data_IF_935231341685
#
_entry.id   IF_935231341685
#
_cell.length_a   1.000
_cell.length_b   1.000
_cell.length_c   1.000
_cell.angle_alpha   90.00
_cell.angle_beta   90.00
_cell.angle_gamma   90.00
#
_symmetry.space_group_name_H-M   'P 1'
#
loop_
_entity.id
_entity.type
_entity.pdbx_description
1 polymer ?
#
# COMPACT_ATOMS: atom_id res chain seq x y z
N UNK A 1 -3.94 -14.56 -1.77
CA UNK A 1 -4.25 -14.64 -0.42
C UNK A 1 -5.58 -15.41 -0.48
N UNK A 2 -5.77 -16.21 0.83
CA UNK A 2 -6.58 -17.53 1.23
C UNK A 2 -8.31 -16.51 2.44
N UNK A 3 -7.50 -15.09 2.90
CA UNK A 3 -8.29 -15.10 3.92
C UNK A 3 -8.04 -15.14 5.24
N UNK A 4 -7.31 -16.16 5.88
CA UNK A 4 -7.33 -16.49 6.76
C UNK A 4 -5.74 -16.52 7.98
N UNK A 5 -4.50 -17.16 6.92
CA UNK A 5 -3.51 -17.17 7.10
C UNK A 5 -2.45 -16.57 5.83
N UNK A 6 -2.88 -16.14 4.63
CA UNK A 6 -2.16 -15.42 3.22
C UNK A 6 -2.98 -14.10 3.74
N UNK A 7 -2.97 -12.81 4.06
CA UNK A 7 -3.94 -11.92 4.37
C UNK A 7 -3.72 -10.73 3.57
N UNK A 8 -4.49 -9.95 3.19
CA UNK A 8 -4.63 -8.99 3.34
C UNK A 8 -4.68 -7.56 4.61
N UNK A 9 -4.24 -6.46 4.34
CA UNK A 9 -4.48 -5.48 5.64
C UNK A 9 -5.64 -5.21 6.09
N UNK A 10 -6.78 -5.36 5.44
CA UNK A 10 -8.51 -5.43 6.00
C UNK A 10 -8.29 -6.76 7.11
N UNK A 11 -7.98 -8.07 7.15
CA UNK A 11 -7.93 -8.98 7.71
C UNK A 11 -6.62 -8.70 8.86
N UNK A 12 -5.94 -7.92 8.54
CA UNK A 12 -4.46 -7.55 9.86
C UNK A 12 -4.98 -6.86 10.95
N UNK A 13 -5.94 -5.77 10.24
CA UNK A 13 -6.42 -5.25 11.17
C UNK A 13 -7.93 -5.58 11.95
N UNK A 14 -8.03 -6.97 12.09
CA UNK A 14 -8.96 -7.28 12.33
C UNK A 14 -8.96 -8.89 12.61
N UNK A 15 -7.50 -9.47 12.98
CA UNK A 15 -7.41 -10.59 13.62
C UNK A 15 -7.96 -10.42 14.88
N UNK A 16 -8.32 -12.13 15.50
CA UNK A 16 -8.77 -12.51 16.30
C UNK A 16 -7.86 -12.90 17.71
N UNK A 17 -6.68 -12.69 17.28
CA UNK A 17 -5.75 -13.38 17.87
C UNK A 17 -4.35 -12.75 17.69
N UNK A 18 -3.35 -12.71 18.61
CA UNK A 18 -1.78 -11.75 18.29
C UNK A 18 -1.40 -13.44 17.91
N UNK A 19 -0.80 -13.57 16.62
CA UNK A 19 0.02 -14.59 16.03
C UNK A 19 1.86 -14.32 16.44
N UNK A 20 2.01 -15.56 16.64
CA UNK A 20 3.48 -15.70 17.52
C UNK A 20 4.68 -15.13 15.94
N UNK A 21 4.48 -15.58 14.64
CA UNK A 21 5.23 -15.11 13.79
C UNK A 21 4.71 -14.74 12.60
N UNK A 22 4.69 -13.70 11.94
CA UNK A 22 4.23 -13.25 10.48
C UNK A 22 5.36 -12.52 9.61
N UNK A 23 5.30 -12.68 8.30
CA UNK A 23 5.85 -12.31 7.29
C UNK A 23 5.21 -11.10 6.62
N UNK A 24 5.71 -10.27 6.46
CA UNK A 24 5.24 -9.08 5.66
C UNK A 24 5.78 -8.67 4.60
N UNK A 25 4.77 -9.27 3.46
CA UNK A 25 5.49 -8.82 1.79
C UNK A 25 4.93 -7.23 1.35
N UNK A 26 5.90 -6.72 0.93
CA UNK A 26 6.29 -4.84 0.83
C UNK A 26 6.01 -3.81 2.59
N UNK A 27 6.85 -3.00 2.00
CA UNK A 27 7.77 -2.06 2.89
C UNK A 27 7.20 -0.70 2.85
N UNK A 28 5.82 -0.51 2.01
CA UNK A 28 5.40 0.65 1.62
C UNK A 28 4.96 0.96 3.12
N UNK A 29 3.95 2.22 3.38
CA UNK A 29 3.30 2.54 4.33
C UNK A 29 2.49 1.69 5.60
N UNK A 30 1.74 0.71 4.41
CA UNK A 30 0.71 -0.17 5.34
C UNK A 30 1.35 -1.17 5.73
N UNK A 31 2.23 -1.97 4.69
CA UNK A 31 3.13 -3.04 5.34
C UNK A 31 4.51 -2.18 6.60
N UNK A 32 4.82 -1.13 6.67
CA UNK A 32 5.98 -0.67 7.87
C UNK A 32 5.03 -0.68 9.23
N UNK A 33 4.00 0.31 9.09
CA UNK A 33 3.13 0.34 9.86
C UNK A 33 2.35 -1.06 10.87
N UNK A 34 2.26 -2.00 10.26
CA UNK A 34 1.36 -3.08 10.25
C UNK A 34 3.03 -4.11 10.96
N UNK A 35 4.02 -4.26 10.57
CA UNK A 35 5.42 -4.94 10.79
C UNK A 35 5.46 -4.36 12.08
N UNK A 36 5.34 -2.81 12.37
CA UNK A 36 5.76 -2.26 13.65
C UNK A 36 5.19 -2.29 14.69
N UNK A 37 3.29 -2.66 14.18
CA UNK A 37 2.42 -2.71 14.87
C UNK A 37 2.10 -4.36 15.88
N UNK A 38 2.36 -5.33 15.28
CA UNK A 38 2.61 -6.97 15.43
C UNK A 38 4.21 -7.26 16.18
N UNK A 39 4.86 -6.59 15.51
CA UNK A 39 6.38 -6.29 16.68
C UNK A 39 5.98 -6.29 17.63
N UNK A 40 5.66 -4.63 18.08
CA UNK A 40 5.42 -4.17 19.46
C UNK A 40 4.43 -5.11 20.26
N UNK A 41 3.72 -5.58 19.73
CA UNK A 41 2.52 -6.31 20.43
C UNK A 41 2.93 -8.24 21.07
N UNK A 42 4.76 -8.05 20.03
CA UNK A 42 5.10 -9.16 20.56
C UNK A 42 4.96 -10.69 19.65
N UNK A 43 4.88 -10.19 18.32
CA UNK A 43 4.37 -11.42 17.20
C UNK A 43 5.99 -11.15 16.71
N UNK A 44 6.45 -12.01 16.79
CA UNK A 44 7.92 -12.48 15.63
C UNK A 44 8.18 -11.66 14.27
N UNK A 45 8.23 -10.99 13.56
CA UNK A 45 8.33 -9.59 12.39
C UNK A 45 9.41 -9.97 11.32
N UNK A 46 9.05 -10.82 10.26
CA UNK A 46 10.12 -10.49 9.07
C UNK A 46 9.41 -9.79 8.10
N UNK A 47 10.36 -8.54 7.79
CA UNK A 47 9.75 -7.74 6.64
C UNK A 47 10.36 -8.02 5.40
N UNK A 48 9.82 -8.25 4.08
CA UNK A 48 10.46 -8.61 2.97
C UNK A 48 9.98 -7.50 1.73
N UNK A 49 10.75 -6.75 1.26
CA UNK A 49 11.10 -6.10 0.54
C UNK A 49 11.77 -6.26 -1.17
N UNK A 50 11.12 -5.93 -2.24
CA UNK A 50 11.84 -6.11 -3.56
C UNK A 50 12.70 -4.92 -3.80
N UNK A 51 12.59 -3.67 -3.53
CA UNK A 51 13.42 -2.50 -3.68
C UNK A 51 14.37 -2.66 -2.85
N UNK A 52 15.21 -1.57 -2.97
CA UNK A 52 16.72 -1.87 -2.10
C UNK A 52 16.50 -1.22 -0.93
N UNK A 53 15.66 -0.56 -0.46
CA UNK A 53 15.17 0.21 0.64
C UNK A 53 13.74 0.22 0.98
N UNK A 54 13.78 0.12 2.61
CA UNK A 54 12.77 -0.09 3.09
C UNK A 54 11.65 1.24 2.44
N UNK A 55 10.22 1.45 2.87
CA UNK A 55 9.69 2.36 1.84
C UNK A 55 10.34 3.42 0.93
N UNK A 56 9.89 2.57 -0.18
CA UNK A 56 10.83 3.11 -1.56
C UNK A 56 10.34 4.41 -2.07
N UNK A 57 9.36 4.60 -1.50
CA UNK A 57 9.12 6.18 -2.35
C UNK A 57 9.10 7.26 -1.37
N UNK A 58 9.80 7.36 -0.46
CA UNK A 58 10.60 8.14 0.96
C UNK A 58 11.96 8.76 0.55
N UNK A 59 11.64 9.61 1.56
CA UNK A 59 13.81 10.19 1.13
C UNK A 59 15.00 8.91 1.52
N UNK A 60 15.79 8.95 0.65
CA UNK A 60 16.72 7.88 1.50
C UNK A 60 17.42 7.95 2.98
N UNK A 61 16.98 8.98 3.61
CA UNK A 61 17.83 9.27 4.92
C UNK A 61 16.56 8.75 5.58
N UNK A 62 15.98 8.90 5.48
CA UNK A 62 14.29 8.41 6.02
C UNK A 62 14.17 7.21 6.06
N UNK A 63 14.51 6.38 4.88
CA UNK A 63 14.37 4.97 4.74
C UNK A 63 15.57 4.14 5.69
N UNK A 64 16.92 4.92 5.30
CA UNK A 64 17.83 4.37 6.38
C UNK A 64 17.41 4.55 7.82
N UNK A 65 16.86 5.74 8.36
CA UNK A 65 16.58 5.91 9.54
C UNK A 65 15.41 4.95 10.22
N UNK A 66 14.27 4.45 9.39
CA UNK A 66 13.35 3.73 9.85
C UNK A 66 14.15 2.37 9.84
N UNK A 67 14.87 1.73 8.78
CA UNK A 67 15.35 0.51 8.65
C UNK A 67 16.51 0.54 9.77
N UNK A 68 17.03 1.77 10.75
CA UNK A 68 17.66 1.11 11.74
C UNK A 68 16.97 1.07 13.15
N UNK A 69 15.79 1.73 12.90
CA UNK A 69 14.45 1.65 13.88
C UNK A 69 14.19 0.57 14.10
N UNK A 70 13.69 -0.23 13.24
CA UNK A 70 13.15 -1.42 12.69
C UNK A 70 13.95 -2.59 13.10
N UNK A 71 15.08 -2.47 12.88
CA UNK A 71 16.23 -3.23 13.38
C UNK A 71 16.28 -3.32 14.95
N UNK A 72 16.44 -1.97 15.83
CA UNK A 72 16.36 -1.59 16.94
C UNK A 72 14.93 -2.23 17.85
N UNK A 73 14.09 -2.66 17.26
CA UNK A 73 12.75 -2.99 17.46
C UNK A 73 13.02 -4.79 17.51
N UNK A 74 14.06 -4.92 16.89
CA UNK A 74 13.69 -6.83 16.34
C UNK A 74 12.72 -7.49 15.20
N UNK A 75 12.59 -6.29 14.69
CA UNK A 75 11.86 -6.56 13.37
C UNK A 75 13.14 -6.66 12.10
N UNK A 76 13.09 -8.22 11.81
CA UNK A 76 14.37 -8.76 10.61
C UNK A 76 13.69 -7.98 9.43
N UNK A 77 14.55 -7.60 8.41
CA UNK A 77 14.04 -7.01 7.39
C UNK A 77 14.86 -7.99 5.94
N UNK A 78 14.44 -8.21 4.93
CA UNK A 78 15.04 -8.58 3.75
C UNK A 78 14.59 -7.92 2.83
N UNK A 79 15.78 -6.70 2.43
CA UNK A 79 15.64 -5.79 1.00
C UNK A 79 16.04 -6.67 -0.37
N UNK A 80 15.45 -6.07 -1.06
CA UNK A 80 16.07 -7.22 -3.06
C UNK A 80 15.82 -8.27 -2.73
N UNK A 81 14.63 -8.86 -2.34
CA UNK A 81 13.89 -9.61 -2.08
C UNK A 81 12.24 -10.25 -2.26
N UNK A 82 12.38 -11.18 -2.95
CA UNK A 82 10.78 -11.46 -3.27
C UNK A 82 10.21 -12.66 -2.50
N UNK A 83 9.00 -12.52 -2.74
CA UNK A 83 8.43 -14.07 -1.75
C UNK A 83 7.80 -14.64 -3.72
N UNK A 84 8.09 -15.86 -3.48
CA UNK A 84 8.31 -16.47 -4.97
C UNK A 84 7.23 -17.66 -4.46
N UNK A 85 6.64 -18.19 -3.78
CA UNK A 85 5.84 -19.04 -3.17
C UNK A 85 5.21 -19.18 -1.60
N UNK A 86 4.09 -19.16 -1.62
CA UNK A 86 3.73 -19.72 0.00
C UNK A 86 3.03 -21.12 0.16
N UNK A 87 3.54 -22.10 0.49
CA UNK A 87 2.77 -23.41 0.97
C UNK A 87 2.04 -23.24 2.16
N UNK A 88 1.06 -23.69 2.05
CA UNK A 88 0.13 -24.09 3.33
C UNK A 88 -0.06 -25.07 3.15
N UNK A 89 -0.25 -25.92 4.63
CA UNK A 89 0.30 -27.43 5.03
C UNK A 89 -0.20 -27.42 6.55
N UNK A 90 -0.29 -28.55 7.01
CA UNK A 90 -0.59 -28.47 8.92
C UNK A 90 0.78 -27.91 9.61
N UNK A 91 0.29 -27.13 10.45
CA UNK A 91 1.27 -26.48 11.12
C UNK A 91 1.60 -25.02 10.16
N UNK A 92 2.85 -24.45 10.11
CA UNK A 92 3.29 -23.25 9.76
C UNK A 92 3.32 -22.79 8.14
N UNK A 93 2.83 -21.83 7.61
CA UNK A 93 3.46 -21.29 6.21
C UNK A 93 4.61 -21.40 5.95
N UNK A 94 5.36 -22.06 4.99
CA UNK A 94 6.31 -22.37 4.32
C UNK A 94 6.34 -20.90 3.28
N UNK A 95 7.40 -20.11 3.25
CA UNK A 95 7.16 -19.14 2.53
C UNK A 95 8.91 -19.37 1.72
N UNK A 96 8.61 -19.44 0.59
CA UNK A 96 10.05 -19.23 0.00
C UNK A 96 10.39 -17.66 -1.03
N UNK A 97 11.58 -17.45 -0.40
CA UNK A 97 11.84 -16.05 -0.35
C UNK A 97 13.40 -15.97 -0.97
N UNK A 98 12.98 -15.69 -2.37
CA UNK A 98 14.42 -15.62 -3.30
C UNK A 98 15.27 -14.05 -2.69
N UNK A 99 16.20 -14.03 -2.20
CA UNK A 99 17.55 -13.54 -1.56
C UNK A 99 18.05 -12.40 -2.98
N UNK A 100 18.07 -11.15 -1.86
CA UNK A 100 19.36 -9.90 -2.98
C UNK A 100 20.47 -11.33 -3.78
N UNK A 101 20.93 -12.38 -3.62
CA UNK A 101 22.02 -13.06 -4.42
C UNK A 101 21.53 -13.98 -5.07
N UNK A 102 20.36 -13.96 -5.31
CA UNK A 102 19.20 -14.87 -6.36
C UNK A 102 18.59 -16.15 -5.65
N UNK A 103 19.43 -16.72 -4.24
CA UNK A 103 19.30 -17.64 -3.65
C UNK A 103 18.02 -17.92 -3.22
N UNK A 104 17.39 -19.06 -2.98
CA UNK A 104 16.01 -19.51 -2.46
C UNK A 104 16.33 -19.89 -0.80
N UNK A 105 15.88 -19.08 -0.06
CA UNK A 105 15.72 -19.43 1.47
C UNK A 105 13.99 -19.90 1.50
N UNK A 106 14.19 -20.91 2.48
CA UNK A 106 12.73 -21.10 3.15
C UNK A 106 12.42 -20.34 4.32
N UNK A 107 11.52 -19.71 4.88
CA UNK A 107 11.35 -19.05 6.16
C UNK A 107 9.64 -19.93 6.52
N UNK A 108 9.87 -19.56 8.02
CA UNK A 108 8.16 -20.00 8.39
C UNK A 108 7.56 -19.27 9.39
N UNK A 109 6.05 -18.64 9.06
CA UNK A 109 5.20 -17.92 9.62
C UNK A 109 3.83 -18.85 10.30
N UNK A 110 3.47 -18.22 11.13
CA UNK A 110 2.03 -18.46 11.21
C UNK A 110 1.12 -17.91 9.84
N UNK A 111 1.12 -16.29 10.01
CA UNK A 111 0.45 -15.48 8.76
C UNK A 111 1.62 -15.20 7.98
N UNK A 112 0.98 -14.62 6.78
CA UNK A 112 1.62 -14.09 5.82
C UNK A 112 0.96 -12.92 5.48
N UNK A 113 1.39 -11.44 5.43
CA UNK A 113 0.79 -10.39 5.56
C UNK A 113 0.94 -9.82 3.97
N UNK A 114 0.22 -9.91 3.25
CA UNK A 114 0.62 -9.23 1.93
C UNK A 114 0.28 -7.68 1.51
N UNK A 115 1.14 -6.89 1.64
CA UNK A 115 1.32 -5.57 1.94
C UNK A 115 1.58 -4.31 0.29
N UNK A 116 1.61 -5.40 -0.90
CA UNK A 116 2.53 -5.21 -2.02
C UNK A 116 2.00 -4.05 -2.95
N UNK A 117 0.96 -3.21 -2.26
CA UNK A 117 0.35 -2.00 -3.04
C UNK A 117 -0.85 -1.86 -2.63
N UNK A 118 -1.69 -0.90 -3.13
CA UNK A 118 -3.17 -0.70 -3.42
C UNK A 118 -3.78 -0.30 -4.52
N UNK A 119 -4.61 -0.59 -4.88
CA UNK A 119 -5.38 -0.70 -6.65
C UNK A 119 -6.72 0.57 -6.03
N UNK A 120 -7.59 1.38 -6.85
CA UNK A 120 -8.08 2.24 -6.59
C UNK A 120 -9.73 1.15 -6.98
N UNK A 121 -11.24 1.42 -6.77
CA UNK A 121 -12.07 0.11 -6.10
C UNK A 121 -12.68 1.09 -7.94
N UNK A 122 -12.41 1.02 -8.86
CA UNK A 122 -13.22 1.28 -10.17
C UNK A 122 -14.18 0.42 -11.05
N UNK A 123 -14.22 -0.80 -10.59
CA UNK A 123 -14.77 -1.62 -11.42
C UNK A 123 -16.38 -1.74 -10.95
N UNK A 124 -16.89 -1.82 -11.88
CA UNK A 124 -18.51 -2.27 -12.27
C UNK A 124 -19.53 -0.71 -11.25
N UNK A 125 -18.68 0.27 -11.50
CA UNK A 125 -19.57 1.64 -10.99
C UNK A 125 -19.60 2.60 -11.70
N UNK A 126 -19.86 1.86 -13.54
CA UNK A 126 -20.44 2.48 -14.59
C UNK A 126 -19.39 3.26 -15.55
N UNK A 127 -18.59 3.26 -15.05
CA UNK A 127 -17.06 4.31 -15.72
C UNK A 127 -17.08 3.63 -17.59
N UNK A 128 -16.95 1.92 -17.49
CA UNK A 128 -16.75 1.89 -18.83
C UNK A 128 -18.39 2.14 -19.65
N UNK A 129 -19.71 2.24 -19.42
CA UNK A 129 -20.61 2.70 -19.87
C UNK A 129 -20.95 4.27 -20.17
N UNK A 130 -19.76 4.81 -19.38
CA UNK A 130 -20.08 6.36 -19.66
C UNK A 130 -18.67 6.77 -20.80
N UNK A 131 -18.61 5.60 -21.09
CA UNK A 131 -16.74 6.02 -22.02
C UNK A 131 -15.68 6.58 -21.40
N UNK A 132 -15.56 6.60 -19.52
CA UNK A 132 -15.05 7.41 -18.84
C UNK A 132 -13.44 7.15 -19.02
N UNK A 133 -12.20 8.03 -19.64
CA UNK A 133 -11.01 7.71 -19.96
C UNK A 133 -10.37 7.30 -18.90
N UNK A 134 -9.19 6.11 -18.68
CA UNK A 134 -8.54 5.82 -17.46
C UNK A 134 -7.25 5.58 -17.94
N UNK A 135 -6.37 6.03 -16.99
CA UNK A 135 -4.99 5.91 -17.29
C UNK A 135 -4.13 5.31 -16.24
N UNK A 136 -3.64 4.19 -16.58
CA UNK A 136 -2.94 3.11 -15.36
C UNK A 136 -3.99 2.72 -14.49
N UNK A 137 -5.08 2.47 -14.61
CA UNK A 137 -6.01 2.28 -13.28
C UNK A 137 -6.77 3.14 -12.79
N UNK A 138 -6.93 4.54 -13.11
CA UNK A 138 -7.14 5.14 -12.36
C UNK A 138 -8.22 6.06 -13.42
N UNK A 139 -8.87 6.95 -12.70
CA UNK A 139 -9.69 7.83 -13.71
C UNK A 139 -9.32 9.27 -14.29
N UNK A 140 -8.90 9.04 -15.54
CA UNK A 140 -8.38 10.29 -16.23
C UNK A 140 -9.30 11.94 -15.59
N UNK A 141 -8.54 12.58 -15.32
CA UNK A 141 -9.09 14.16 -15.18
C UNK A 141 -7.88 15.07 -15.57
N UNK A 142 -8.75 16.24 -15.55
CA UNK A 142 -7.65 17.77 -15.93
C UNK A 142 -7.38 18.21 -14.11
N UNK A 143 -6.58 19.57 -13.92
CA UNK A 143 -6.01 20.18 -12.80
C UNK A 143 -7.55 20.68 -11.87
N UNK A 144 -8.67 20.42 -12.37
CA UNK A 144 -10.19 21.04 -11.88
C UNK A 144 -11.40 19.28 -11.58
N UNK A 145 -10.25 18.36 -11.95
CA UNK A 145 -11.06 17.03 -11.61
C UNK A 145 -12.32 16.48 -12.66
N UNK A 146 -12.11 17.18 -14.30
CA UNK A 146 -13.00 16.90 -15.11
C UNK A 146 -12.38 16.21 -15.46
N UNK A 147 -13.47 14.99 -16.05
CA UNK A 147 -13.46 13.84 -17.05
C UNK A 147 -14.07 14.03 -18.39
N UNK A 148 -13.24 13.35 -19.55
CA UNK A 148 -13.45 13.58 -20.44
C UNK A 148 -15.13 13.43 -21.17
N UNK A 149 -16.05 13.02 -19.92
CA UNK A 149 -17.60 13.02 -19.95
C UNK A 149 -17.92 14.57 -19.45
N UNK A 150 -18.72 15.27 -20.10
CA UNK A 150 -19.03 16.62 -19.39
C UNK A 150 -20.40 16.54 -18.57
N UNK A 151 -19.93 17.31 -17.40
CA UNK A 151 -20.85 17.21 -16.19
C UNK A 151 -20.05 15.91 -14.85
N UNK A 152 -19.65 15.37 -15.85
CA UNK A 152 -19.25 14.14 -14.68
C UNK A 152 -17.27 14.65 -14.15
N UNK A 153 -17.52 14.38 -12.85
CA UNK A 153 -16.02 14.24 -12.12
C UNK A 153 -15.45 13.47 -11.54
N UNK A 154 -13.92 13.35 -11.00
CA UNK A 154 -13.51 12.31 -10.56
C UNK A 154 -12.78 13.24 -9.33
N UNK A 155 -11.95 12.48 -8.40
CA UNK A 155 -11.82 12.89 -7.67
C UNK A 155 -11.09 11.86 -6.39
N UNK A 156 -9.71 12.07 -5.50
CA UNK A 156 -9.54 11.00 -4.47
C UNK A 156 -9.08 9.48 -4.96
N UNK A 157 -9.01 8.59 -4.47
CA UNK A 157 -7.73 7.06 -4.64
C UNK A 157 -8.27 7.11 -5.99
N UNK A 158 -9.03 6.96 -6.72
CA UNK A 158 -9.71 6.87 -7.92
C UNK A 158 -9.08 7.77 -8.96
N UNK A 159 -8.63 8.71 -9.04
CA UNK A 159 -7.48 9.87 -9.51
C UNK A 159 -6.40 9.82 -9.48
N UNK A 160 -5.11 10.04 -10.30
CA UNK A 160 -3.59 10.49 -10.08
C UNK A 160 -3.69 11.58 -8.71
N UNK A 161 -2.62 11.08 -7.77
CA UNK A 161 -2.41 11.53 -7.05
C UNK A 161 -1.75 10.67 -5.33
N UNK A 162 -1.55 11.25 -4.45
CA UNK A 162 -1.36 10.56 -3.18
C UNK A 162 -2.63 10.27 -2.13
N UNK A 163 -2.94 9.21 -2.61
CA UNK A 163 -4.06 8.28 -1.40
C UNK A 163 -3.93 8.57 -0.39
N UNK A 164 -4.67 9.87 -0.11
CA UNK A 164 -4.54 10.36 1.35
C UNK A 164 -5.97 10.98 1.66
N UNK A 165 -6.59 10.88 2.90
CA UNK A 165 -7.73 11.90 2.77
C UNK A 165 -8.09 13.20 3.02
N UNK A 166 -7.04 13.46 3.30
CA UNK A 166 -6.87 15.17 3.16
C UNK A 166 -7.14 15.64 1.77
N UNK A 167 -6.07 14.90 1.17
CA UNK A 167 -5.64 15.54 -0.37
C UNK A 167 -6.85 15.25 -0.92
N UNK A 168 -7.93 14.20 -1.03
CA UNK A 168 -9.45 14.18 -1.26
C UNK A 168 -10.18 15.16 -0.92
N UNK A 169 -10.10 15.62 0.25
CA UNK A 169 -10.74 16.77 0.80
C UNK A 169 -10.60 18.15 0.25
N UNK A 170 -9.28 18.11 -0.16
CA UNK A 170 -8.74 19.14 -0.82
C UNK A 170 -9.31 19.79 -2.35
N UNK A 171 -9.06 18.56 -2.93
CA UNK A 171 -9.28 18.25 -4.25
C UNK A 171 -10.99 18.55 -4.53
N UNK A 172 -11.85 18.08 -3.41
CA UNK A 172 -13.36 18.51 -3.17
C UNK A 172 -13.50 19.72 -3.52
N UNK A 173 -12.85 20.08 -2.56
CA UNK A 173 -13.06 21.34 -2.52
C UNK A 173 -12.76 22.60 -3.55
N UNK A 174 -11.65 21.98 -4.29
CA UNK A 174 -11.44 22.95 -5.36
C UNK A 174 -11.95 22.44 -6.93
N UNK A 175 -12.67 21.31 -6.97
CA UNK A 175 -13.62 21.24 -7.69
C UNK A 175 -14.69 21.45 -7.36
N UNK A 176 -15.20 21.51 -6.65
CA UNK A 176 -16.92 22.39 -6.05
C UNK A 176 -16.75 23.87 -6.63
N UNK A 177 -15.87 24.52 -5.60
CA UNK A 177 -15.44 25.36 -6.51
C UNK A 177 -15.74 25.99 -7.81
N UNK A 178 -14.88 25.12 -7.96
CA UNK A 178 -14.47 25.44 -9.83
C UNK A 178 -15.93 24.92 -10.44
N UNK A 179 -16.63 24.12 -9.76
CA UNK A 179 -18.20 23.98 -10.81
C UNK A 179 -19.07 25.27 -10.13
N UNK A 180 -18.72 25.64 -8.92
CA UNK A 180 -19.86 26.95 -8.37
C UNK A 180 -19.49 28.64 -9.37
N UNK A 181 -17.92 28.10 -10.51
CA UNK A 181 -17.92 29.26 -10.45
C UNK A 181 -16.66 30.18 -9.79
N UNK A 182 -16.42 29.67 -8.91
CA UNK A 182 -15.62 30.33 -8.07
C UNK A 182 -13.80 30.58 -8.55
N UNK A 183 -13.64 31.83 -8.25
CA UNK A 183 -11.57 31.23 -8.79
C UNK A 183 -11.39 30.22 -7.38
N UNK A 184 -10.47 29.72 -8.36
CA UNK A 184 -9.86 28.27 -7.35
C UNK A 184 -8.78 28.00 -7.61
N UNK A 185 -7.57 27.95 -7.59
CA UNK A 185 -6.36 27.61 -7.56
C UNK A 185 -6.35 26.12 -7.58
N UNK A 186 -5.62 25.38 -8.88
CA UNK A 186 -5.27 23.57 -9.07
C UNK A 186 -4.16 23.33 -7.45
N UNK A 187 -4.49 22.32 -7.22
CA UNK A 187 -3.48 21.76 -5.75
C UNK A 187 -2.53 21.51 -6.35
N UNK A 188 -1.29 22.13 -5.58
CA UNK A 188 0.00 21.72 -5.48
C UNK A 188 0.84 20.64 -5.25
N UNK A 189 0.60 19.20 -5.62
CA UNK A 189 0.94 17.81 -5.35
C UNK A 189 2.27 17.98 -5.40
N UNK A 190 3.37 18.87 -5.31
CA UNK A 190 4.48 18.87 -4.60
C UNK A 190 4.90 19.41 -2.82
N UNK A 191 3.66 19.86 -2.56
CA UNK A 191 3.55 20.56 -1.08
C UNK A 191 2.18 19.74 -0.65
N UNK A 192 2.08 18.22 -0.42
CA UNK A 192 1.45 17.16 0.09
C UNK A 192 2.67 17.34 1.45
N UNK A 193 1.88 17.51 2.86
CA UNK A 193 2.16 16.81 3.73
C UNK A 193 1.65 15.25 4.21
#
# INVERSE_FOLDING_TARGET
QDGKRIIGYRQALTLDHKPESMIVVGSGAIGSELAYFYNAMGTKVLLVEFMPTILPLEDEEVSKQVGRSFKKAGIDVMVKSSVESVESGEGLLKVNIKNKKGEIEIHEAEIVLSAVGIAPNVENIGLEELNIEMERGRVKVDDYYRTNVEGVYAIGDIVHGPALAHVASAEAICCVEHIAGVHTEPIDYTNIP
#
